data_IF_253700994322
#
_entry.id   IF_253700994322
#
_cell.length_a   1.000
_cell.length_b   1.000
_cell.length_c   1.000
_cell.angle_alpha   90.00
_cell.angle_beta   90.00
_cell.angle_gamma   90.00
#
_symmetry.space_group_name_H-M   'P 1'
#
loop_
_entity.id
_entity.type
_entity.pdbx_description
1 polymer ?
#
# COMPACT_ATOMS: atom_id res chain seq x y z
N UNK A 1 -8.08 -18.05 -2.32
CA UNK A 1 -8.85 -17.36 -2.75
C UNK A 1 -10.11 -17.59 -2.37
N UNK A 2 -10.87 -16.57 -1.31
CA UNK A 2 -12.70 -16.62 -1.12
C UNK A 2 -13.22 -16.96 -1.32
N UNK A 3 -14.30 -17.40 -1.97
CA UNK A 3 -15.33 -17.45 -3.25
C UNK A 3 -16.43 -16.69 -2.47
N UNK A 4 -16.04 -14.99 -2.32
CA UNK A 4 -17.18 -13.96 -2.34
C UNK A 4 -18.20 -13.39 -3.48
N UNK A 5 -19.13 -13.13 -3.40
CA UNK A 5 -20.35 -12.75 -4.39
C UNK A 5 -19.62 -11.70 -4.73
N UNK A 6 -19.58 -11.36 -6.27
CA UNK A 6 -19.43 -10.12 -7.15
C UNK A 6 -19.98 -8.91 -6.12
N UNK A 7 -20.85 -8.93 -6.24
CA UNK A 7 -22.33 -8.03 -5.23
C UNK A 7 -21.38 -7.86 -3.75
N UNK A 8 -20.50 -8.99 -3.18
CA UNK A 8 -20.16 -8.46 -1.86
C UNK A 8 -18.76 -7.87 -1.90
N UNK A 9 -17.86 -8.04 -3.23
CA UNK A 9 -17.00 -7.41 -3.32
C UNK A 9 -17.05 -6.00 -3.63
N UNK A 10 -17.81 -5.90 -4.95
CA UNK A 10 -18.35 -4.39 -4.79
C UNK A 10 -18.41 -3.78 -3.64
N UNK A 11 -19.57 -3.80 -2.62
CA UNK A 11 -20.03 -3.84 -1.49
C UNK A 11 -18.87 -3.54 -0.76
N UNK A 12 -18.23 -3.85 -0.12
CA UNK A 12 -16.66 -4.44 0.72
C UNK A 12 -15.76 -2.88 -0.14
N UNK A 13 -15.76 -3.29 -1.60
CA UNK A 13 -14.74 -1.84 -2.05
C UNK A 13 -15.52 -0.51 -1.94
N UNK A 14 -16.51 -0.44 -1.81
CA UNK A 14 -17.31 0.81 -1.67
C UNK A 14 -17.23 1.45 -0.20
N UNK A 15 -17.54 0.89 0.79
CA UNK A 15 -17.25 0.66 2.33
C UNK A 15 -15.93 0.79 2.37
N UNK A 16 -14.84 0.16 1.83
CA UNK A 16 -13.10 0.69 2.22
C UNK A 16 -13.20 2.00 1.53
N UNK A 17 -13.53 2.01 0.31
CA UNK A 17 -13.27 3.31 -0.09
C UNK A 17 -14.09 4.67 0.82
N UNK A 18 -15.05 4.65 1.06
CA UNK A 18 -16.10 5.51 1.87
C UNK A 18 -15.28 5.86 3.31
N UNK A 19 -14.59 4.61 4.07
CA UNK A 19 -13.98 4.84 5.39
C UNK A 19 -12.51 5.16 4.68
N UNK A 20 -11.78 5.53 3.79
CA UNK A 20 -10.34 5.75 3.58
C UNK A 20 -10.83 7.28 3.28
N UNK A 21 -11.84 8.08 2.60
CA UNK A 21 -12.08 9.21 2.36
C UNK A 21 -12.50 9.96 3.43
N UNK A 22 -13.46 9.30 4.60
CA UNK A 22 -14.01 10.24 5.58
C UNK A 22 -13.02 9.68 7.14
N UNK A 23 -11.98 9.26 6.83
CA UNK A 23 -11.30 8.92 7.98
C UNK A 23 -10.64 10.54 8.50
N UNK A 24 -10.60 11.12 8.94
CA UNK A 24 -9.90 12.17 9.29
C UNK A 24 -8.21 12.28 9.58
N UNK A 25 -8.35 11.12 10.72
CA UNK A 25 -6.58 11.00 11.23
C UNK A 25 -6.69 9.53 10.57
N UNK A 26 -6.68 9.35 9.75
CA UNK A 26 -6.05 8.12 8.64
C UNK A 26 -4.68 9.27 8.19
N UNK A 27 -3.63 8.76 8.50
CA UNK A 27 -2.31 8.79 8.26
C UNK A 27 -1.26 8.82 7.17
N UNK A 28 -1.72 7.40 7.26
CA UNK A 28 -0.99 6.35 5.37
C UNK A 28 -1.30 5.35 5.37
N UNK A 29 -2.23 4.60 4.79
CA UNK A 29 -2.72 3.40 3.72
C UNK A 29 -1.06 2.98 3.40
N UNK A 30 -1.28 1.76 3.48
CA UNK A 30 -0.46 0.61 3.87
C UNK A 30 -0.87 -0.79 2.46
N UNK A 31 -0.53 -0.26 1.13
CA UNK A 31 -0.75 -1.24 0.19
C UNK A 31 -0.47 -2.18 -0.08
N UNK A 32 -0.74 -3.81 0.70
CA UNK A 32 -0.29 -5.11 0.37
C UNK A 32 -0.34 -5.82 -0.74
N UNK A 33 1.10 -5.84 -1.50
CA UNK A 33 1.11 -6.28 -2.88
C UNK A 33 1.89 -7.88 -2.48
N UNK A 34 1.75 -8.55 -3.38
CA UNK A 34 2.09 -9.72 -3.74
C UNK A 34 3.23 -9.69 -4.44
N UNK A 35 4.84 -10.11 -3.95
CA UNK A 35 5.65 -9.26 -4.95
C UNK A 35 6.04 -10.70 -5.71
N UNK A 36 5.19 -11.91 -6.10
CA UNK A 36 5.16 -12.63 -6.90
C UNK A 36 4.44 -12.89 -8.45
N UNK A 37 3.44 -11.85 -7.91
CA UNK A 37 2.30 -11.68 -9.05
C UNK A 37 3.40 -10.38 -10.06
N UNK A 38 3.44 -10.25 -11.17
CA UNK A 38 3.26 -9.45 -12.27
C UNK A 38 2.44 -8.00 -11.72
N UNK A 39 2.32 -6.96 -11.95
CA UNK A 39 1.64 -6.02 -11.95
C UNK A 39 0.17 -6.10 -12.25
N UNK A 40 -0.19 -6.02 -11.07
CA UNK A 40 -2.08 -6.00 -11.10
C UNK A 40 -2.74 -5.34 -12.05
N UNK A 41 -3.67 -5.03 -12.95
CA UNK A 41 -4.64 -4.27 -12.92
C UNK A 41 -5.29 -3.56 -11.60
N UNK A 42 -6.05 -4.54 -10.66
CA UNK A 42 -6.56 -3.97 -9.45
C UNK A 42 -5.56 -2.89 -8.44
N UNK A 43 -4.55 -3.36 -8.74
CA UNK A 43 -3.27 -2.75 -7.41
C UNK A 43 -2.98 -1.60 -8.25
N UNK A 44 -3.01 -1.78 -9.38
CA UNK A 44 -2.98 0.10 -10.73
C UNK A 44 -3.67 0.77 -10.30
N UNK A 45 -5.07 0.35 -10.66
CA UNK A 45 -6.32 0.85 -9.85
C UNK A 45 -6.34 1.83 -8.74
N UNK A 46 -6.24 0.90 -7.94
CA UNK A 46 -6.50 1.41 -6.63
C UNK A 46 -5.32 2.50 -6.08
N UNK A 47 -4.04 1.97 -6.24
CA UNK A 47 -2.71 3.18 -6.18
C UNK A 47 -3.31 4.68 -7.13
N UNK A 48 -3.43 4.12 -8.11
CA UNK A 48 -3.50 5.53 -9.10
C UNK A 48 -5.41 6.67 -8.44
N UNK A 49 -6.64 5.74 -7.92
CA UNK A 49 -7.16 6.25 -7.12
C UNK A 49 -6.92 6.99 -5.84
N UNK A 50 -5.81 6.04 -4.77
CA UNK A 50 -5.44 7.25 -3.68
C UNK A 50 -4.65 8.06 -4.32
N UNK A 51 -3.93 8.07 -5.18
CA UNK A 51 -3.47 9.49 -5.67
C UNK A 51 -4.22 10.18 -6.01
N UNK A 52 -5.54 10.33 -6.96
CA UNK A 52 -6.46 10.90 -7.53
C UNK A 52 -7.28 12.04 -6.12
N UNK A 53 -7.17 11.19 -4.87
CA UNK A 53 -7.82 11.64 -3.70
C UNK A 53 -6.50 11.85 -2.78
N UNK A 54 -5.30 12.24 -3.04
CA UNK A 54 -4.44 12.92 -2.32
C UNK A 54 -3.97 11.60 -1.07
N UNK A 55 -4.51 10.96 -1.03
CA UNK A 55 -4.75 9.86 0.32
C UNK A 55 -2.86 9.08 0.33
N UNK A 56 -2.34 9.25 1.40
CA UNK A 56 -0.99 9.32 1.42
C UNK A 56 -0.85 7.61 1.64
N UNK A 57 -0.23 6.93 0.78
CA UNK A 57 0.34 5.45 0.76
C UNK A 57 1.97 5.00 0.52
N UNK A 58 2.00 3.76 1.03
CA UNK A 58 3.26 3.36 1.17
C UNK A 58 2.60 1.86 0.13
N UNK A 59 3.44 1.06 -1.28
CA UNK A 59 3.97 0.14 -1.36
C UNK A 59 4.11 -0.95 -0.44
N UNK A 60 3.41 -1.85 -0.38
CA UNK A 60 4.60 -3.30 0.52
C UNK A 60 4.42 -4.36 0.13
N UNK A 61 5.41 -4.65 -0.49
CA UNK A 61 5.88 -6.27 -1.60
C UNK A 61 5.60 -6.98 -0.10
N UNK A 62 4.44 -7.66 -0.14
CA UNK A 62 5.10 -9.41 1.28
C UNK A 62 5.71 -10.51 0.00
N UNK A 63 5.85 -11.50 0.89
CA UNK A 63 6.11 -12.85 0.86
C UNK A 63 7.51 -12.82 -0.26
N UNK A 64 8.43 -12.08 0.34
CA UNK A 64 9.61 -11.60 -0.53
C UNK A 64 10.46 -12.88 0.00
N UNK A 65 10.11 -14.04 0.60
CA UNK A 65 11.17 -15.33 1.07
C UNK A 65 10.22 -16.16 0.57
N UNK A 66 9.52 -15.92 -0.81
CA UNK A 66 8.91 -16.98 -1.80
C UNK A 66 10.01 -16.74 -3.31
N UNK A 67 10.59 -15.56 -3.24
CA UNK A 67 11.62 -15.51 -4.49
C UNK A 67 13.24 -15.28 -3.78
N UNK A 68 13.95 -15.39 -5.19
CA UNK A 68 15.24 -15.09 -5.36
C UNK A 68 15.25 -13.89 -5.31
N UNK A 69 16.58 -13.36 -5.19
CA UNK A 69 16.90 -11.70 -5.45
C UNK A 69 16.69 -11.42 -6.66
N UNK A 70 16.85 -12.15 -7.46
CA UNK A 70 16.96 -12.08 -8.80
C UNK A 70 15.45 -11.25 -9.45
N UNK A 71 14.64 -12.51 -8.83
CA UNK A 71 13.31 -12.76 -9.15
C UNK A 71 12.07 -11.15 -8.43
N UNK A 72 12.68 -11.02 -7.13
CA UNK A 72 12.19 -9.81 -6.78
C UNK A 72 12.92 -8.69 -7.37
N UNK A 73 13.81 -8.31 -7.58
CA UNK A 73 14.14 -7.24 -8.35
C UNK A 73 13.42 -6.99 -9.60
N UNK A 74 13.08 -8.20 -10.36
CA UNK A 74 12.61 -8.24 -11.72
C UNK A 74 10.90 -7.63 -11.35
N UNK A 75 10.43 -8.11 -10.37
CA UNK A 75 9.05 -7.48 -9.86
C UNK A 75 9.24 -6.43 -9.73
N UNK A 76 10.03 -5.83 -8.75
CA UNK A 76 10.09 -4.27 -8.73
C UNK A 76 10.25 -3.62 -9.73
N UNK A 77 10.95 -4.38 -10.75
CA UNK A 77 11.20 -3.04 -11.34
C UNK A 77 10.08 -3.15 -12.58
N UNK A 78 9.14 -4.26 -12.91
CA UNK A 78 7.87 -4.33 -13.35
C UNK A 78 7.26 -3.54 -13.11
N UNK A 79 6.85 -3.69 -11.87
CA UNK A 79 6.06 -2.63 -10.86
C UNK A 79 6.35 -1.39 -11.46
N UNK A 80 7.48 -1.12 -11.34
CA UNK A 80 8.21 0.88 -11.19
C UNK A 80 7.58 1.11 -12.85
N UNK A 81 8.27 0.01 -13.76
CA UNK A 81 7.94 0.37 -15.27
C UNK A 81 6.35 0.83 -15.28
N UNK A 82 5.68 0.09 -15.23
CA UNK A 82 4.50 0.09 -14.49
C UNK A 82 3.51 1.42 -14.47
N UNK A 83 4.01 1.69 -13.27
CA UNK A 83 3.67 3.19 -12.20
C UNK A 83 3.60 4.14 -12.96
N UNK A 84 5.14 4.25 -13.46
CA UNK A 84 6.04 5.17 -14.09
C UNK A 84 5.07 5.74 -15.48
N UNK A 85 4.43 4.79 -15.98
CA UNK A 85 3.59 5.48 -16.92
C UNK A 85 2.13 6.42 -16.85
N UNK A 86 2.22 6.26 -15.54
CA UNK A 86 1.08 7.41 -14.88
C UNK A 86 1.54 8.07 -13.89
N UNK A 87 2.65 8.02 -13.18
CA UNK A 87 3.02 8.19 -12.09
C UNK A 87 4.57 9.40 -12.37
N UNK A 88 4.57 10.58 -11.70
CA UNK A 88 5.96 11.00 -12.02
C UNK A 88 6.89 10.67 -10.90
N UNK A 89 6.85 10.39 -9.88
CA UNK A 89 7.23 9.79 -8.64
C UNK A 89 7.01 8.52 -7.81
N UNK A 90 7.30 7.73 -7.75
CA UNK A 90 6.99 6.44 -7.18
C UNK A 90 6.02 6.87 -5.72
N UNK A 91 5.38 6.48 -5.17
CA UNK A 91 5.13 6.23 -3.64
C UNK A 91 6.39 5.34 -2.43
N UNK A 92 6.73 5.38 -1.63
CA UNK A 92 7.62 4.60 -0.78
C UNK A 92 7.17 3.08 -0.91
N UNK A 93 8.48 2.55 -1.03
CA UNK A 93 8.24 0.94 -1.28
C UNK A 93 8.83 0.39 -0.30
N UNK A 94 8.78 -0.45 0.42
CA UNK A 94 8.85 -1.63 0.94
C UNK A 94 8.82 -3.06 1.19
N UNK A 95 9.90 -3.89 0.97
CA UNK A 95 9.70 -5.19 0.83
C UNK A 95 9.76 -6.39 2.27
N UNK A 96 8.54 -7.21 2.17
CA UNK A 96 8.62 -7.31 3.60
C UNK A 96 8.34 -9.08 3.59
N UNK A 97 9.03 -9.87 4.06
CA UNK A 97 8.06 -11.01 4.74
C UNK A 97 7.81 -11.76 6.13
N UNK A 98 6.69 -12.10 5.62
CA UNK A 98 5.75 -12.73 7.22
C UNK A 98 6.81 -13.78 8.01
N UNK A 99 7.34 -14.57 6.85
CA UNK A 99 7.59 -15.73 7.52
C UNK A 99 9.16 -15.51 7.79
N UNK A 100 10.08 -14.54 7.55
CA UNK A 100 11.66 -14.20 7.77
C UNK A 100 11.41 -12.98 8.80
N UNK A 101 10.16 -12.43 9.44
CA UNK A 101 10.42 -10.84 9.41
C UNK A 101 11.43 -9.84 8.78
N UNK A 102 11.29 -10.19 7.42
CA UNK A 102 12.41 -9.00 6.54
C UNK A 102 11.62 -7.76 6.27
N UNK A 103 12.22 -7.05 6.66
CA UNK A 103 11.26 -5.42 6.02
C UNK A 103 10.26 -5.33 7.24
N UNK A 104 10.37 -6.22 8.47
CA UNK A 104 9.37 -5.49 9.67
C UNK A 104 10.00 -4.14 10.45
N UNK A 105 11.05 -4.08 10.57
CA UNK A 105 11.72 -2.68 11.17
C UNK A 105 11.38 -1.56 10.12
N UNK A 106 11.68 -1.71 9.05
CA UNK A 106 11.43 -0.33 7.81
C UNK A 106 10.01 -0.31 7.96
N UNK A 107 9.06 -0.89 8.05
CA UNK A 107 8.07 -0.42 8.12
C UNK A 107 7.48 0.14 9.57
N UNK A 108 7.96 -0.57 10.84
CA UNK A 108 7.71 0.12 12.39
C UNK A 108 8.56 1.58 12.08
N UNK A 109 9.35 1.83 11.09
CA UNK A 109 10.20 2.94 11.59
C UNK A 109 9.31 4.27 10.74
N UNK A 110 8.61 3.83 9.30
CA UNK A 110 8.04 4.56 8.93
C UNK A 110 6.38 5.08 9.78
N UNK A 111 5.94 3.75 10.89
CA UNK A 111 4.88 4.37 11.59
C UNK A 111 5.52 5.12 12.74
N UNK A 112 6.37 4.72 13.41
CA UNK A 112 7.19 5.38 14.64
C UNK A 112 7.38 7.23 14.08
N UNK A 113 7.96 6.91 12.80
CA UNK A 113 8.27 8.68 12.61
C UNK A 113 6.51 9.60 12.36
N UNK A 114 5.80 8.53 11.94
CA UNK A 114 4.21 9.00 11.48
C UNK A 114 3.30 9.50 13.06
N UNK A 115 3.82 8.54 13.88
CA UNK A 115 3.15 8.92 15.23
C UNK A 115 2.92 10.07 15.79
N UNK A 116 4.06 10.59 15.91
CA UNK A 116 4.24 12.08 16.24
C UNK A 116 3.11 13.37 15.49
N UNK A 117 3.29 12.92 14.51
CA UNK A 117 2.62 14.15 13.59
C UNK A 117 1.41 13.63 13.35
N UNK A 118 0.49 12.35 13.95
CA UNK A 118 -0.97 12.21 14.77
C UNK A 118 -1.35 13.19 15.81
N UNK A 119 0.14 12.89 16.78
CA UNK A 119 -0.27 13.62 18.26
C UNK A 119 -0.38 15.08 18.38
N UNK A 120 0.51 15.64 17.08
CA UNK A 120 0.24 16.87 16.90
C UNK A 120 -0.92 17.50 16.29
N UNK A 121 -1.36 16.83 15.25
CA UNK A 121 -2.52 16.95 14.74
C UNK A 121 -3.76 17.34 15.43
N UNK A 122 -3.47 16.11 16.40
CA UNK A 122 -4.80 15.95 17.73
C UNK A 122 -4.82 17.39 18.38
N UNK A 123 -3.52 17.42 18.76
CA UNK A 123 -2.94 19.28 20.15
C UNK A 123 -4.05 20.13 19.08
N UNK A 124 -3.67 20.37 17.60
CA UNK A 124 -4.18 21.34 16.70
C UNK A 124 -5.80 21.02 16.24
N UNK A 125 -6.33 20.26 17.12
CA UNK A 125 -7.77 20.06 16.98
C UNK A 125 -8.12 19.81 15.37
N UNK A 126 -7.13 19.27 14.75
CA UNK A 126 -7.59 19.10 13.41
C UNK A 126 -8.17 17.81 12.99
N UNK A 127 -7.97 16.45 13.95
CA UNK A 127 -8.24 15.46 14.24
C UNK A 127 -8.82 14.90 15.82
#
# INVERSE_FOLDING_TARGET
YAKTSKKEQVKWSEFTRKYILHRKNLMYLFVLIDARLEPQRIDMEFMAWCGTKGIPFVMVFTKIDKLSSSQLHKSLRDYKKEMLKSWEELPVQVSTSATSAAGRNELLDIITRTNPLFAEMKKQGKV
#
